data_IF_793444373466
#
_entry.id   IF_793444373466
#
_cell.length_a   1.000
_cell.length_b   1.000
_cell.length_c   1.000
_cell.angle_alpha   90.00
_cell.angle_beta   90.00
_cell.angle_gamma   90.00
#
_symmetry.space_group_name_H-M   'P 1'
#
loop_
_entity.id
_entity.type
_entity.pdbx_description
1 polymer ?
#
# COMPACT_ATOMS: atom_id res chain seq x y z
N UNK A 1 -7.60 26.92 -9.44
CA UNK A 1 -8.62 26.51 -9.08
C UNK A 1 -8.10 25.11 -7.94
N UNK A 2 -8.54 24.82 -6.84
CA UNK A 2 -8.54 23.86 -5.87
C UNK A 2 -9.66 22.87 -5.39
N UNK A 3 -9.67 22.01 -6.19
CA UNK A 3 -11.21 21.09 -6.17
C UNK A 3 -10.78 20.16 -4.72
N UNK A 4 -11.02 20.55 -3.59
CA UNK A 4 -11.44 19.77 -2.90
C UNK A 4 -12.71 18.35 -2.85
N UNK A 5 -11.73 17.05 -3.23
CA UNK A 5 -13.18 15.76 -3.62
C UNK A 5 -13.07 15.59 -2.13
N UNK A 6 -14.38 16.20 -1.36
CA UNK A 6 -14.52 15.44 -0.06
C UNK A 6 -15.40 13.97 -0.25
N UNK A 7 -14.79 12.67 0.46
CA UNK A 7 -15.25 11.18 0.66
C UNK A 7 -15.65 11.26 1.76
N UNK A 8 -16.92 12.20 2.38
CA UNK A 8 -17.35 11.71 3.34
C UNK A 8 -17.73 10.13 3.43
N UNK A 9 -16.89 8.98 4.51
CA UNK A 9 -17.01 7.78 5.19
C UNK A 9 -18.12 7.47 6.00
N UNK A 10 -19.06 7.49 6.20
CA UNK A 10 -19.95 7.55 7.37
C UNK A 10 -19.02 5.86 8.36
N UNK A 11 -18.99 6.63 9.53
CA UNK A 11 -19.01 5.32 10.89
C UNK A 11 -19.05 4.20 10.58
N UNK A 12 -17.40 3.63 10.33
CA UNK A 12 -17.32 2.30 10.25
C UNK A 12 -15.92 2.31 10.95
N UNK A 13 -16.25 1.69 12.24
CA UNK A 13 -14.85 1.55 13.37
C UNK A 13 -13.46 0.28 12.74
N UNK A 14 -12.46 1.19 11.77
CA UNK A 14 -11.53 0.39 11.35
C UNK A 14 -10.53 1.65 11.04
N UNK A 15 -9.51 2.09 11.74
CA UNK A 15 -8.12 2.63 11.47
C UNK A 15 -7.66 2.60 10.15
N UNK A 16 -8.60 3.71 9.38
CA UNK A 16 -7.84 3.78 8.12
C UNK A 16 -6.73 4.84 7.79
N UNK A 17 -5.72 4.94 7.43
CA UNK A 17 -4.97 6.06 7.18
C UNK A 17 -5.23 6.56 5.62
N UNK A 18 -5.74 7.99 5.75
CA UNK A 18 -5.88 8.48 4.57
C UNK A 18 -4.77 9.00 4.23
N UNK A 19 -3.98 8.79 3.30
CA UNK A 19 -2.59 9.13 2.31
C UNK A 19 -3.87 10.27 1.63
N UNK A 20 -3.36 12.01 2.09
CA UNK A 20 -3.89 12.77 0.76
C UNK A 20 -2.72 12.69 -0.47
N UNK A 21 -3.14 12.15 -1.71
CA UNK A 21 -2.40 12.86 -2.93
C UNK A 21 -2.95 14.31 -3.43
N UNK A 22 -1.56 15.00 -3.39
CA UNK A 22 -1.99 16.02 -4.22
C UNK A 22 -1.27 16.10 -5.85
N UNK A 23 -2.28 16.13 -6.40
CA UNK A 23 -1.96 15.70 -7.85
C UNK A 23 -1.73 17.35 -8.78
N UNK A 24 -0.59 17.34 -9.08
CA UNK A 24 -0.34 18.34 -9.72
C UNK A 24 -0.76 18.71 -11.72
N UNK A 25 -1.54 19.17 -11.86
CA UNK A 25 -1.43 19.06 -13.54
C UNK A 25 -1.03 20.19 -14.27
N UNK A 26 -0.16 19.27 -15.03
CA UNK A 26 0.44 19.89 -15.72
C UNK A 26 -0.26 20.45 -17.01
N UNK A 27 -0.61 21.52 -17.45
CA UNK A 27 -1.70 22.18 -18.30
C UNK A 27 -0.32 22.09 -20.01
N UNK A 28 -0.84 21.20 -20.34
CA UNK A 28 -0.57 21.11 -22.15
C UNK A 28 -0.93 21.98 -22.92
N UNK A 29 -0.94 23.13 -23.40
CA UNK A 29 -1.21 24.00 -24.46
C UNK A 29 -1.87 23.47 -26.01
N UNK A 30 -3.12 23.36 -26.14
CA UNK A 30 -3.15 23.06 -27.82
C UNK A 30 -3.09 23.98 -28.67
N UNK A 31 -1.94 23.50 -29.61
CA UNK A 31 -2.37 24.63 -30.54
C UNK A 31 -3.27 24.01 -31.72
N UNK A 32 -3.92 25.18 -32.21
CA UNK A 32 -4.90 24.97 -33.50
C UNK A 32 -4.64 24.49 -34.55
N UNK A 33 -5.28 24.06 -35.38
CA UNK A 33 -4.51 23.91 -36.94
C UNK A 33 -6.31 23.87 -37.43
N UNK A 34 -5.61 24.16 -38.60
CA UNK A 34 -7.40 24.93 -39.11
C UNK A 34 -8.15 23.22 -39.92
N UNK A 35 -9.22 24.07 -40.35
CA UNK A 35 -10.11 22.97 -41.14
C UNK A 35 -10.05 22.74 -42.67
N UNK A 36 -10.26 21.55 -43.02
CA UNK A 36 -10.58 21.62 -44.81
C UNK A 36 -11.62 20.80 -45.14
N UNK A 37 -12.16 21.65 -45.35
CA UNK A 37 -13.68 20.38 -46.14
C UNK A 37 -13.35 19.59 -47.56
N UNK A 38 -14.00 18.52 -47.50
CA UNK A 38 -14.42 17.90 -48.91
C UNK A 38 -15.54 16.44 -49.22
N UNK A 39 -16.63 16.88 -49.32
CA UNK A 39 -17.19 15.47 -48.81
C UNK A 39 -17.50 14.59 -50.77
N UNK A 40 -18.31 14.16 -50.67
CA UNK A 40 -18.23 12.44 -50.86
C UNK A 40 -17.97 11.99 -52.17
N UNK A 41 -17.77 10.74 -51.49
CA UNK A 41 -18.32 9.36 -52.66
C UNK A 41 -18.33 7.97 -52.21
N UNK A 42 -20.02 7.57 -52.33
CA UNK A 42 -21.01 6.46 -52.39
C UNK A 42 -19.91 5.04 -53.18
N UNK A 43 -20.02 3.84 -52.55
CA UNK A 43 -19.58 2.62 -53.84
C UNK A 43 -19.34 1.87 -52.69
N UNK A 44 -20.20 0.72 -52.93
CA UNK A 44 -20.26 -0.68 -53.12
C UNK A 44 -20.19 -1.58 -51.90
N UNK A 45 -21.10 -2.10 -51.35
CA UNK A 45 -21.36 -3.45 -50.66
C UNK A 45 -20.38 -4.55 -51.51
N UNK A 46 -19.37 -5.32 -50.77
CA UNK A 46 -19.08 -6.58 -51.10
C UNK A 46 -18.57 -7.54 -49.43
N UNK A 47 -19.58 -8.10 -49.27
CA UNK A 47 -19.99 -9.78 -48.64
C UNK A 47 -18.59 -10.87 -49.14
N UNK A 48 -17.15 -10.93 -48.30
CA UNK A 48 -17.01 -11.98 -48.32
C UNK A 48 -16.93 -12.78 -47.59
N UNK A 49 -17.81 -13.77 -47.15
CA UNK A 49 -17.82 -14.84 -46.03
C UNK A 49 -16.23 -15.62 -46.43
N UNK A 50 -15.76 -15.86 -45.67
CA UNK A 50 -14.41 -17.02 -45.73
C UNK A 50 -14.05 -17.41 -44.15
N UNK A 51 -14.55 -18.79 -43.97
CA UNK A 51 -13.87 -18.92 -42.07
C UNK A 51 -13.11 -18.85 -42.00
N UNK A 52 -12.30 -18.16 -41.59
CA UNK A 52 -10.70 -18.01 -41.06
C UNK A 52 -10.34 -18.48 -39.59
N UNK A 53 -9.67 -18.83 -39.10
CA UNK A 53 -9.44 -20.05 -37.66
C UNK A 53 -9.81 -19.28 -36.82
N UNK A 54 -11.21 -19.31 -35.98
CA UNK A 54 -11.36 -19.05 -34.50
C UNK A 54 -10.30 -18.44 -33.79
N UNK A 55 -9.41 -17.40 -33.75
CA UNK A 55 -8.79 -17.17 -32.73
C UNK A 55 -9.78 -16.73 -31.82
N UNK A 56 -10.38 -17.18 -30.37
CA UNK A 56 -10.93 -17.15 -29.35
C UNK A 56 -10.39 -15.67 -28.90
N UNK A 57 -10.85 -14.92 -30.09
CA UNK A 57 -10.86 -13.27 -29.45
C UNK A 57 -11.98 -12.87 -28.29
N UNK A 58 -10.81 -13.14 -26.94
CA UNK A 58 -11.61 -12.71 -25.41
C UNK A 58 -12.03 -11.47 -25.15
N UNK A 59 -12.90 -10.83 -25.58
CA UNK A 59 -13.48 -9.47 -25.52
C UNK A 59 -13.10 -9.40 -24.23
N UNK A 60 -12.62 -7.56 -24.06
CA UNK A 60 -12.43 -6.84 -23.01
C UNK A 60 -13.07 -6.91 -21.73
N UNK A 61 -14.55 -7.36 -21.85
CA UNK A 61 -15.71 -7.96 -20.66
C UNK A 61 -14.99 -8.71 -20.07
N UNK A 62 -14.32 -9.87 -21.50
CA UNK A 62 -14.77 -11.48 -20.55
C UNK A 62 -12.71 -11.01 -19.56
N UNK A 63 -12.25 -11.03 -20.43
CA UNK A 63 -11.03 -10.10 -19.91
C UNK A 63 -10.55 -9.91 -18.59
N UNK A 64 -11.80 -8.28 -18.47
CA UNK A 64 -11.79 -7.66 -16.89
C UNK A 64 -12.57 -8.75 -15.97
N UNK A 65 -13.46 -9.67 -16.43
CA UNK A 65 -14.29 -10.26 -15.49
C UNK A 65 -13.21 -11.75 -15.11
N UNK A 66 -12.27 -11.83 -15.66
CA UNK A 66 -11.68 -13.32 -15.10
C UNK A 66 -10.42 -12.16 -14.35
N UNK A 67 -10.10 -11.04 -14.70
CA UNK A 67 -9.02 -9.90 -13.80
C UNK A 67 -9.87 -9.90 -12.17
N UNK A 68 -11.33 -9.49 -12.22
CA UNK A 68 -11.75 -9.49 -11.13
C UNK A 68 -11.99 -10.65 -10.27
N UNK A 69 -12.41 -12.11 -11.11
CA UNK A 69 -12.37 -13.14 -10.51
C UNK A 69 -11.12 -13.64 -9.97
N UNK A 70 -9.92 -12.93 -10.62
CA UNK A 70 -8.48 -13.75 -9.84
C UNK A 70 -8.05 -12.95 -8.86
N UNK A 71 -8.54 -11.47 -9.10
CA UNK A 71 -8.00 -10.52 -7.77
C UNK A 71 -9.24 -10.65 -6.64
N UNK A 72 -10.36 -11.50 -6.80
CA UNK A 72 -11.21 -11.41 -5.64
C UNK A 72 -11.00 -13.42 -4.80
N UNK A 73 -10.17 -14.25 -5.25
CA UNK A 73 -9.66 -15.28 -5.11
C UNK A 73 -7.84 -15.05 -4.64
N UNK A 74 -7.92 -13.63 -5.08
CA UNK A 74 -6.25 -13.28 -4.72
C UNK A 74 -5.46 -14.35 -5.28
N UNK A 75 -5.61 -15.02 -6.49
CA UNK A 75 -4.73 -15.75 -7.36
C UNK A 75 -3.72 -14.70 -7.65
N UNK A 76 -2.76 -14.99 -7.49
CA UNK A 76 -1.35 -13.84 -8.16
C UNK A 76 -1.09 -13.99 -9.43
N UNK A 77 -1.16 -15.42 -9.71
CA UNK A 77 -0.68 -16.11 -10.80
C UNK A 77 -2.06 -15.99 -12.02
N UNK A 78 -3.06 -16.14 -11.78
CA UNK A 78 -3.94 -15.36 -12.96
C UNK A 78 -4.37 -14.01 -12.72
N UNK A 79 -4.09 -13.62 -12.03
CA UNK A 79 -4.31 -11.98 -11.59
C UNK A 79 -3.20 -11.28 -12.68
N UNK A 80 -2.12 -11.72 -12.94
CA UNK A 80 -0.88 -11.27 -13.51
C UNK A 80 -1.13 -11.21 -14.80
N UNK A 81 -2.01 -12.81 -15.29
CA UNK A 81 -2.10 -12.69 -16.76
C UNK A 81 -3.41 -11.16 -17.22
N UNK A 82 -3.40 -10.50 -16.64
CA UNK A 82 -3.91 -9.36 -17.16
C UNK A 82 -3.62 -8.02 -16.83
N UNK A 83 -2.66 -8.15 -16.38
CA UNK A 83 -1.09 -7.06 -16.41
C UNK A 83 -0.76 -6.78 -17.58
N UNK A 84 -0.04 -5.61 -17.89
CA UNK A 84 0.45 -5.44 -18.91
C UNK A 84 2.02 -6.50 -18.88
N UNK A 85 2.95 -5.95 -19.91
CA UNK A 85 3.92 -6.86 -19.64
C UNK A 85 4.73 -6.22 -18.70
N UNK A 86 4.78 -4.97 -18.47
CA UNK A 86 5.73 -4.04 -17.53
C UNK A 86 5.16 -3.68 -15.94
N UNK A 87 3.53 -3.98 -15.54
CA UNK A 87 3.37 -4.13 -14.59
C UNK A 87 3.06 -5.58 -14.03
N UNK A 88 3.53 -6.57 -15.06
CA UNK A 88 3.61 -7.98 -14.73
C UNK A 88 5.14 -7.89 -14.11
N UNK A 89 5.76 -7.23 -14.28
CA UNK A 89 7.80 -7.54 -14.29
C UNK A 89 7.65 -6.70 -12.82
N UNK A 90 6.74 -5.81 -12.29
CA UNK A 90 6.53 -4.59 -11.35
C UNK A 90 6.07 -5.79 -10.47
N UNK A 91 4.98 -6.33 -10.50
CA UNK A 91 4.12 -6.90 -9.55
C UNK A 91 4.81 -8.53 -9.33
N UNK A 92 6.04 -8.60 -10.18
CA UNK A 92 6.23 -10.07 -9.52
C UNK A 92 7.36 -9.75 -8.67
N UNK A 93 7.88 -8.47 -8.66
CA UNK A 93 9.07 -7.94 -7.76
C UNK A 93 8.71 -7.77 -6.47
N UNK A 94 7.01 -6.92 -6.15
CA UNK A 94 6.42 -6.48 -5.08
C UNK A 94 6.48 -7.59 -4.09
N UNK A 95 6.79 -7.72 -2.65
CA UNK A 95 6.21 -8.17 -1.45
C UNK A 95 4.96 -9.00 -1.67
N UNK A 96 4.69 -10.48 -1.25
CA UNK A 96 3.45 -10.85 -0.84
C UNK A 96 2.57 -9.72 -0.76
N UNK A 97 2.90 -9.60 0.59
CA UNK A 97 1.42 -8.44 1.41
C UNK A 97 1.65 -7.89 0.41
N UNK A 98 1.92 -7.15 -0.70
CA UNK A 98 1.74 -5.38 -1.53
C UNK A 98 1.26 -6.08 -2.86
N UNK A 99 1.53 -7.02 -3.43
CA UNK A 99 0.59 -7.98 -4.15
C UNK A 99 -0.82 -8.37 -4.09
N UNK A 100 -1.08 -8.86 -2.77
CA UNK A 100 -2.14 -9.08 -1.97
C UNK A 100 -3.32 -7.63 -1.83
N UNK A 101 -2.54 -6.98 -1.20
CA UNK A 101 -2.96 -5.61 -1.10
C UNK A 101 -3.66 -4.93 -2.51
N UNK A 102 -3.00 -4.97 -3.39
CA UNK A 102 -3.68 -4.32 -4.58
C UNK A 102 -4.44 -4.87 -5.25
N UNK A 103 -4.44 -6.73 -5.05
CA UNK A 103 -5.65 -7.32 -5.67
C UNK A 103 -6.98 -7.03 -4.70
N UNK A 104 -6.56 -7.21 -3.32
CA UNK A 104 -7.72 -6.34 -2.65
C UNK A 104 -8.86 -5.13 -3.33
N UNK A 105 -7.98 -4.03 -3.43
CA UNK A 105 -8.08 -3.09 -3.94
C UNK A 105 -9.28 -2.87 -5.32
N UNK A 106 -9.06 -3.70 -6.24
CA UNK A 106 -10.46 -4.55 -7.49
C UNK A 106 -11.30 -4.94 -6.97
N UNK A 107 -11.35 -5.22 -5.95
CA UNK A 107 -12.52 -6.09 -5.46
C UNK A 107 -13.24 -5.26 -4.66
N UNK A 108 -12.71 -4.41 -3.52
CA UNK A 108 -12.92 -4.26 -2.11
C UNK A 108 -13.43 -4.65 -1.27
N UNK A 109 -12.42 -6.06 -1.32
CA UNK A 109 -12.90 -6.60 -0.25
C UNK A 109 -11.41 -7.51 0.00
N UNK A 110 -11.20 -7.18 2.09
CA UNK A 110 -10.27 -7.60 2.29
C UNK A 110 -9.82 -9.55 2.46
N UNK A 111 -10.52 -10.18 2.54
CA UNK A 111 -10.46 -11.33 2.63
C UNK A 111 -10.44 -12.45 1.60
N UNK A 112 -9.93 -13.08 0.69
CA UNK A 112 -9.95 -14.25 -0.25
C UNK A 112 -11.23 -14.29 -0.60
N UNK A 113 -11.77 -14.53 -1.26
CA UNK A 113 -13.50 -14.89 -1.82
C UNK A 113 -13.62 -15.88 -3.03
N UNK A 114 -14.41 -16.33 -3.29
CA UNK A 114 -15.40 -17.56 -3.86
C UNK A 114 -15.82 -16.65 -5.32
N UNK A 115 -15.43 -16.50 -6.43
CA UNK A 115 -15.75 -15.86 -7.28
C UNK A 115 -17.09 -16.56 -7.81
N UNK A 116 -18.11 -15.72 -8.13
CA UNK A 116 -19.24 -16.16 -9.64
C UNK A 116 -19.22 -15.56 -9.81
N UNK A 117 -19.71 -15.96 -11.11
CA UNK A 117 -20.01 -15.61 -12.58
C UNK A 117 -21.22 -15.70 -12.97
N UNK A 118 -22.10 -14.45 -13.15
CA UNK A 118 -23.97 -14.59 -13.23
C UNK A 118 -23.95 -13.09 -14.27
N UNK A 119 -24.84 -13.79 -15.01
CA UNK A 119 -25.65 -13.01 -15.84
C UNK A 119 -26.69 -11.99 -14.78
N UNK A 120 -26.74 -10.87 -14.18
CA UNK A 120 -27.12 -9.58 -13.91
C UNK A 120 -28.85 -9.76 -14.33
N UNK A 121 -29.78 -9.12 -13.69
CA UNK A 121 -31.03 -9.02 -14.12
C UNK A 121 -31.02 -7.85 -15.30
N UNK A 122 -30.28 -7.42 -15.68
CA UNK A 122 -30.01 -6.49 -16.84
C UNK A 122 -28.95 -7.18 -18.20
N UNK A 123 -29.35 -8.62 -17.99
CA UNK A 123 -28.82 -9.07 -19.14
C UNK A 123 -27.31 -8.62 -19.22
N UNK A 124 -26.20 -8.06 -18.55
CA UNK A 124 -24.99 -7.64 -18.11
C UNK A 124 -23.95 -8.45 -17.42
N UNK A 125 -22.90 -8.92 -17.85
CA UNK A 125 -21.77 -9.83 -16.77
C UNK A 125 -22.23 -9.18 -15.48
N UNK A 126 -21.80 -10.18 -14.54
CA UNK A 126 -21.83 -10.07 -12.98
C UNK A 126 -21.10 -10.64 -12.34
N UNK A 127 -19.52 -10.29 -11.88
CA UNK A 127 -19.01 -10.65 -11.03
C UNK A 127 -19.36 -10.87 -9.66
N UNK A 128 -19.54 -11.69 -9.19
CA UNK A 128 -20.31 -11.39 -7.36
C UNK A 128 -18.59 -12.41 -6.43
N UNK A 129 -18.34 -11.76 -5.66
CA UNK A 129 -17.12 -12.29 -5.09
C UNK A 129 -17.61 -12.38 -3.42
N UNK A 130 -17.73 -13.19 -2.65
CA UNK A 130 -18.11 -14.17 -1.42
C UNK A 130 -16.82 -14.24 -0.62
N UNK A 131 -16.73 -13.60 0.46
CA UNK A 131 -16.12 -13.93 1.21
C UNK A 131 -16.43 -14.29 2.30
N UNK A 132 -15.93 -14.63 4.02
CA UNK A 132 -17.00 -14.96 5.07
C UNK A 132 -17.48 -13.42 5.85
N UNK A 133 -16.13 -12.11 5.32
CA UNK A 133 -17.13 -11.07 5.91
C UNK A 133 -17.96 -10.27 5.47
N UNK A 134 -18.09 -10.52 3.88
CA UNK A 134 -19.18 -9.76 3.02
C UNK A 134 -19.06 -10.12 1.70
N UNK A 135 -19.43 -9.58 0.94
CA UNK A 135 -19.60 -9.60 -0.36
C UNK A 135 -20.13 -8.72 -1.29
N UNK A 136 -18.67 -8.53 -2.39
CA UNK A 136 -19.10 -7.54 -3.56
C UNK A 136 -19.82 -7.98 -4.50
N UNK A 137 -20.40 -7.34 -5.49
CA UNK A 137 -21.04 -7.45 -7.01
C UNK A 137 -20.33 -6.18 -7.78
N UNK A 138 -19.83 -7.00 -8.71
CA UNK A 138 -19.20 -6.17 -9.90
C UNK A 138 -20.08 -6.61 -11.19
N UNK A 139 -20.68 -5.73 -11.85
CA UNK A 139 -21.59 -5.22 -12.58
C UNK A 139 -20.37 -4.37 -14.12
N UNK A 140 -20.52 -5.48 -15.39
CA UNK A 140 -19.43 -4.70 -16.45
C UNK A 140 -20.68 -4.25 -17.42
N UNK A 141 -20.19 -2.97 -17.60
CA UNK A 141 -21.50 -2.49 -18.63
C UNK A 141 -20.27 -2.74 -19.82
N UNK A 142 -21.25 -2.36 -21.53
CA UNK A 142 -20.79 -2.75 -22.83
C UNK A 142 -19.34 -2.00 -22.84
N UNK A 143 -18.33 -2.40 -23.66
CA UNK A 143 -17.21 -2.00 -23.71
C UNK A 143 -17.41 -0.88 -24.99
N UNK A 144 -16.57 0.25 -24.44
CA UNK A 144 -16.50 1.82 -25.01
C UNK A 144 -14.97 0.93 -26.07
N UNK A 145 -14.99 0.74 -27.37
CA UNK A 145 -13.59 -0.05 -28.07
C UNK A 145 -13.22 0.71 -28.98
N UNK A 146 -12.03 1.84 -29.17
CA UNK A 146 -11.45 2.42 -30.17
C UNK A 146 -9.86 1.95 -30.41
N UNK A 147 -9.71 1.00 -31.36
CA UNK A 147 -8.51 0.88 -31.91
C UNK A 147 -8.17 -0.17 -30.78
N UNK A 148 -6.91 -0.73 -30.16
CA UNK A 148 -6.60 -1.10 -28.87
C UNK A 148 -6.83 -0.80 -27.73
N UNK A 149 -7.09 0.47 -27.36
CA UNK A 149 -7.92 0.64 -26.14
C UNK A 149 -9.33 0.17 -25.95
N UNK A 150 -10.19 -0.42 -24.95
CA UNK A 150 -11.22 -0.31 -24.26
C UNK A 150 -11.54 0.34 -23.10
N UNK A 151 -12.69 0.81 -23.03
CA UNK A 151 -12.94 1.56 -21.83
C UNK A 151 -14.56 0.76 -21.64
N UNK A 152 -14.71 0.20 -20.25
CA UNK A 152 -16.01 -0.37 -19.41
C UNK A 152 -16.34 0.23 -18.31
N UNK A 153 -17.35 0.58 -18.31
CA UNK A 153 -18.35 1.16 -17.06
C UNK A 153 -18.46 -0.23 -16.56
N UNK A 154 -18.29 0.21 -14.95
CA UNK A 154 -18.34 -0.89 -14.20
C UNK A 154 -18.90 0.07 -12.56
N UNK A 155 -20.02 -1.06 -12.40
CA UNK A 155 -21.10 -0.63 -10.99
C UNK A 155 -20.22 -1.77 -9.87
N UNK A 156 -19.67 -1.27 -8.96
CA UNK A 156 -19.72 -2.03 -7.55
C UNK A 156 -20.44 -1.74 -6.83
N UNK A 157 -20.71 -2.67 -6.07
CA UNK A 157 -22.13 -2.99 -4.83
C UNK A 157 -21.49 -3.49 -3.32
N UNK A 158 -21.71 -3.05 -2.16
CA UNK A 158 -21.80 -4.39 -1.33
C UNK A 158 -22.96 -4.94 -1.49
N UNK A 159 -22.86 -6.29 -1.49
CA UNK A 159 -23.95 -7.47 -1.99
C UNK A 159 -24.84 -7.82 -1.06
N UNK A 160 -24.46 -7.24 0.57
CA UNK A 160 -25.13 -7.17 1.75
C UNK A 160 -25.71 -5.70 2.06
N UNK A 161 -25.90 -4.94 1.63
CA UNK A 161 -26.27 -3.72 1.44
C UNK A 161 -27.76 -3.95 0.57
N UNK A 162 -28.20 -4.29 1.81
CA UNK A 162 -30.30 -4.41 1.09
C UNK A 162 -30.84 -3.05 0.93
N UNK A 163 -30.34 -1.78 0.98
CA UNK A 163 -31.10 -0.66 0.85
C UNK A 163 -30.11 -0.01 -0.42
N UNK A 164 -29.16 -0.63 -1.14
CA UNK A 164 -28.83 -0.17 -2.19
C UNK A 164 -27.66 0.98 -2.64
N UNK A 165 -27.96 1.75 -1.23
CA UNK A 165 -27.20 3.16 -1.22
C UNK A 165 -25.79 3.63 -1.43
N UNK A 166 -24.87 2.37 -1.33
CA UNK A 166 -24.16 2.92 -1.88
C UNK A 166 -23.25 1.55 -3.41
N UNK A 167 -23.39 2.67 -4.43
CA UNK A 167 -22.77 2.02 -5.81
C UNK A 167 -21.81 2.69 -6.26
N UNK A 168 -20.90 2.17 -6.48
CA UNK A 168 -19.16 2.83 -6.56
C UNK A 168 -20.30 2.71 -8.04
N UNK A 169 -19.72 3.99 -9.07
CA UNK A 169 -19.16 4.01 -10.59
C UNK A 169 -18.10 4.54 -11.11
N UNK A 170 -17.43 3.16 -11.80
CA UNK A 170 -15.93 3.33 -11.74
C UNK A 170 -15.92 3.04 -13.42
N UNK A 171 -15.12 3.97 -14.41
CA UNK A 171 -14.95 3.41 -16.06
C UNK A 171 -13.62 2.73 -15.82
N UNK A 172 -13.14 1.45 -15.89
CA UNK A 172 -12.41 0.53 -15.87
C UNK A 172 -11.61 0.98 -17.43
N UNK A 173 -10.30 0.70 -17.72
CA UNK A 173 -9.16 0.75 -18.71
C UNK A 173 -8.94 -0.71 -19.30
N UNK A 174 -8.99 -0.52 -20.40
CA UNK A 174 -7.81 -1.72 -20.85
C UNK A 174 -6.78 -1.74 -22.36
N UNK A 175 -6.22 -2.02 -22.50
CA UNK A 175 -5.52 -2.17 -23.87
C UNK A 175 -4.95 -3.60 -24.19
N UNK A 176 -4.88 -3.61 -25.78
CA UNK A 176 -5.10 -4.61 -26.20
C UNK A 176 -3.20 -4.96 -26.41
N UNK A 177 -2.54 -5.69 -26.00
CA UNK A 177 -1.03 -5.83 -26.03
C UNK A 177 -0.99 -7.15 -26.30
N UNK A 178 -0.28 -7.75 -27.40
CA UNK A 178 0.15 -9.04 -28.17
C UNK A 178 -1.51 -9.81 -28.73
N UNK A 179 -2.33 -9.06 -28.93
CA UNK A 179 -3.63 -10.20 -29.52
C UNK A 179 -4.76 -10.31 -28.09
N UNK A 180 -3.83 -10.03 -26.88
CA UNK A 180 -4.95 -9.88 -25.63
C UNK A 180 -5.23 -8.61 -24.63
N UNK A 181 -6.17 -9.11 -23.84
CA UNK A 181 -6.84 -7.58 -23.13
C UNK A 181 -6.25 -7.34 -22.10
N UNK A 182 -5.39 -6.16 -21.72
CA UNK A 182 -4.52 -6.00 -20.57
C UNK A 182 -5.23 -4.60 -19.31
N UNK A 183 -4.70 -4.81 -17.91
CA UNK A 183 -5.62 -3.81 -17.44
C UNK A 183 -4.78 -2.51 -17.72
N UNK A 184 -5.75 -1.43 -18.04
CA UNK A 184 -4.53 0.05 -18.44
C UNK A 184 -4.91 1.22 -17.20
N UNK A 185 -5.90 1.38 -16.65
CA UNK A 185 -6.67 1.97 -15.77
C UNK A 185 -7.92 1.88 -15.00
N UNK A 186 -7.80 2.19 -13.70
CA UNK A 186 -8.88 1.96 -12.84
C UNK A 186 -9.52 3.83 -12.80
N UNK A 187 -11.08 3.72 -13.10
CA UNK A 187 -11.17 5.28 -12.97
C UNK A 187 -10.12 6.18 -14.18
N UNK A 188 -10.21 7.35 -13.48
CA UNK A 188 -8.63 8.07 -14.38
C UNK A 188 -7.42 7.78 -14.16
N UNK A 189 -7.64 6.94 -13.12
CA UNK A 189 -5.78 6.90 -12.68
C UNK A 189 -5.30 5.42 -13.34
N UNK A 190 -4.39 5.91 -13.99
CA UNK A 190 -3.40 4.82 -14.80
C UNK A 190 -2.83 3.78 -14.09
N UNK A 191 -2.82 2.48 -14.53
CA UNK A 191 -2.26 1.38 -13.49
C UNK A 191 -1.12 1.37 -14.16
N UNK A 192 0.23 1.95 -13.03
CA UNK A 192 1.49 2.26 -13.16
C UNK A 192 2.17 1.89 -12.01
N UNK A 193 2.29 0.12 -12.27
CA UNK A 193 2.81 -0.53 -10.95
C UNK A 193 3.91 0.39 -10.34
N UNK A 194 4.98 0.34 -11.63
CA UNK A 194 6.68 0.58 -10.99
C UNK A 194 6.55 2.13 -10.31
N UNK A 195 5.72 3.26 -10.31
CA UNK A 195 6.01 4.42 -10.20
C UNK A 195 5.27 3.80 -8.49
N UNK A 196 3.87 3.36 -8.79
CA UNK A 196 2.94 2.76 -7.44
C UNK A 196 4.23 1.98 -6.38
N UNK A 197 4.91 1.16 -6.80
CA UNK A 197 6.36 0.48 -6.47
C UNK A 197 7.16 1.12 -5.36
N UNK A 198 7.41 2.27 -6.06
CA UNK A 198 8.68 3.64 -5.24
C UNK A 198 7.68 4.08 -4.52
N UNK A 199 6.20 4.33 -4.62
CA UNK A 199 6.03 5.35 -3.54
C UNK A 199 5.32 4.53 -2.43
N UNK A 200 4.88 3.22 -2.58
CA UNK A 200 5.18 2.11 -1.81
C UNK A 200 6.07 1.98 -0.61
N UNK A 201 7.29 1.71 -1.22
CA UNK A 201 8.28 1.30 -0.24
C UNK A 201 8.88 2.84 -0.23
N UNK A 202 8.93 3.96 -0.49
CA UNK A 202 9.07 4.99 0.26
C UNK A 202 8.27 5.37 1.70
N UNK A 203 6.78 5.18 1.35
CA UNK A 203 5.83 5.40 2.58
C UNK A 203 6.02 4.07 3.69
N UNK A 204 6.71 2.86 2.96
CA UNK A 204 6.50 1.93 4.06
C UNK A 204 7.67 2.39 4.42
N UNK A 205 9.05 2.78 4.07
CA UNK A 205 10.00 3.24 5.08
C UNK A 205 10.32 3.97 5.64
N UNK A 206 9.24 5.31 5.47
CA UNK A 206 8.91 6.45 6.71
C UNK A 206 8.25 5.87 7.40
N UNK A 207 6.98 5.39 7.12
CA UNK A 207 6.20 4.41 8.29
C UNK A 207 7.33 3.81 9.32
N UNK A 208 8.06 3.09 9.28
CA UNK A 208 8.69 2.01 9.75
C UNK A 208 10.08 3.40 10.49
N UNK A 209 10.26 4.21 9.87
CA UNK A 209 10.82 5.22 10.42
C UNK A 209 10.68 6.09 11.75
N UNK A 210 9.54 6.11 11.47
CA UNK A 210 7.93 6.63 12.41
C UNK A 210 8.09 5.99 13.81
N UNK A 211 7.83 4.66 13.34
CA UNK A 211 7.90 3.58 15.02
C UNK A 211 9.20 3.95 15.17
N UNK A 212 10.23 3.59 14.54
CA UNK A 212 11.61 3.62 15.45
C UNK A 212 11.68 5.17 16.61
N UNK A 213 11.21 6.20 16.09
CA UNK A 213 10.99 7.35 16.69
C UNK A 213 10.04 6.76 18.08
N UNK A 214 9.04 6.23 17.19
CA UNK A 214 8.24 6.19 18.72
C UNK A 214 8.72 4.71 19.60
N UNK A 215 9.50 3.82 19.39
CA UNK A 215 10.14 2.92 20.49
C UNK A 215 11.84 3.20 20.86
N UNK A 216 12.32 4.77 20.21
CA UNK A 216 12.99 5.09 21.16
C UNK A 216 12.50 5.92 22.44
N UNK A 217 11.56 6.69 22.02
CA UNK A 217 10.59 7.17 23.24
C UNK A 217 10.23 6.07 24.23
N UNK A 218 9.95 5.28 23.58
CA UNK A 218 9.32 3.88 24.91
C UNK A 218 10.37 3.36 25.90
N UNK A 219 11.56 3.06 24.73
CA UNK A 219 12.81 2.46 25.70
C UNK A 219 12.98 3.55 26.60
N UNK A 220 13.14 5.28 26.41
CA UNK A 220 13.26 5.78 27.14
C UNK A 220 12.84 5.96 28.23
N UNK A 221 11.32 6.28 28.09
CA UNK A 221 10.53 5.89 29.54
C UNK A 221 10.41 4.79 30.13
N UNK A 222 10.88 3.36 29.22
CA UNK A 222 11.27 2.40 30.56
C UNK A 222 12.64 2.25 31.24
N UNK A 223 13.34 2.89 30.49
CA UNK A 223 14.95 3.28 30.99
C UNK A 223 14.75 3.90 32.60
N UNK A 224 14.19 4.98 32.50
CA UNK A 224 13.56 6.27 33.50
C UNK A 224 12.24 5.51 34.54
N UNK A 225 11.39 4.70 34.31
CA UNK A 225 10.82 3.96 34.83
C UNK A 225 11.17 2.80 35.99
N UNK A 226 12.19 2.17 35.22
CA UNK A 226 13.63 1.13 35.87
C UNK A 226 14.01 1.98 36.90
N UNK A 227 14.46 3.38 36.30
CA UNK A 227 15.67 3.90 37.25
C UNK A 227 14.87 4.42 38.78
N UNK A 228 13.51 4.53 38.55
CA UNK A 228 12.60 5.23 39.70
C UNK A 228 12.20 4.05 40.57
N UNK A 229 11.89 2.65 40.04
CA UNK A 229 11.83 1.30 40.45
C UNK A 229 12.91 1.00 41.66
N UNK A 230 14.22 0.97 40.86
CA UNK A 230 15.30 0.85 41.17
C UNK A 230 16.48 1.37 41.65
N UNK A 231 16.16 2.36 41.68
CA UNK A 231 17.16 3.65 42.17
C UNK A 231 18.84 3.61 41.55
N UNK A 232 18.64 3.15 40.07
CA UNK A 232 20.00 2.72 39.30
C UNK A 232 19.66 2.61 37.85
N UNK A 233 19.68 3.04 36.65
CA UNK A 233 20.46 2.51 35.55
C UNK A 233 20.04 1.19 35.10
N UNK A 234 19.35 0.36 34.15
CA UNK A 234 19.20 -0.75 33.91
C UNK A 234 20.58 -1.29 32.69
N UNK A 235 21.86 -2.41 33.48
CA UNK A 235 23.29 -2.58 32.46
C UNK A 235 22.95 -2.56 30.86
N UNK A 236 21.55 -3.27 30.95
CA UNK A 236 21.13 -3.39 29.56
C UNK A 236 19.60 -3.22 29.16
N UNK A 237 19.07 -3.33 27.57
CA UNK A 237 17.79 -3.25 27.22
C UNK A 237 17.28 -4.51 27.92
N UNK A 238 18.10 -5.42 28.12
CA UNK A 238 17.24 -7.13 28.27
C UNK A 238 17.12 -7.30 29.53
N UNK A 239 17.19 -6.21 30.92
CA UNK A 239 17.25 -6.31 31.95
C UNK A 239 15.09 -5.56 32.43
N UNK A 240 15.02 -4.74 30.50
CA UNK A 240 13.65 -4.42 30.76
C UNK A 240 12.80 -5.23 30.22
N UNK A 241 12.97 -6.40 29.71
CA UNK A 241 12.00 -7.15 28.98
C UNK A 241 11.40 -8.22 30.26
N UNK A 242 10.37 -8.81 29.44
CA UNK A 242 9.20 -9.09 30.78
C UNK A 242 9.62 -10.41 31.61
N UNK A 243 9.42 -10.87 32.67
CA UNK A 243 9.56 -11.84 33.95
C UNK A 243 9.11 -13.17 32.86
N UNK A 244 9.75 -14.12 32.57
CA UNK A 244 9.36 -15.48 32.31
C UNK A 244 8.72 -15.89 32.99
N UNK A 245 8.54 -16.07 34.55
CA UNK A 245 7.77 -16.21 35.49
C UNK A 245 7.65 -15.43 36.98
N UNK A 246 6.63 -15.38 37.32
CA UNK A 246 6.75 -14.60 38.63
C UNK A 246 6.63 -12.91 38.51
N UNK A 247 6.90 -12.39 39.46
CA UNK A 247 7.08 -10.71 39.62
C UNK A 247 8.23 -9.96 38.76
N UNK A 248 7.60 -9.16 38.56
CA UNK A 248 8.85 -8.40 37.59
C UNK A 248 10.33 -8.19 38.89
N UNK A 249 11.78 -8.20 38.49
CA UNK A 249 12.62 -8.02 39.05
C UNK A 249 13.59 -6.86 39.02
N UNK A 250 14.89 -6.51 39.59
CA UNK A 250 15.86 -5.80 38.15
C UNK A 250 16.26 -6.43 37.30
N UNK A 251 16.14 -7.93 36.99
CA UNK A 251 16.84 -8.43 36.10
C UNK A 251 15.71 -8.88 34.78
N UNK A 252 14.78 -8.85 34.92
CA UNK A 252 12.87 -8.86 34.33
C UNK A 252 12.33 -7.75 34.70
N UNK A 253 11.88 -6.64 34.25
CA UNK A 253 11.31 -5.69 34.59
C UNK A 253 10.00 -5.44 34.71
N UNK A 254 9.71 -6.56 33.49
CA UNK A 254 8.60 -6.02 32.67
C UNK A 254 8.15 -4.79 31.87
N UNK A 255 9.03 -3.87 31.22
CA UNK A 255 8.95 -2.48 31.02
C UNK A 255 8.97 -2.48 29.46
N UNK A 256 9.17 -3.36 29.01
CA UNK A 256 9.40 -3.50 27.58
C UNK A 256 8.76 -4.96 26.91
N UNK A 257 8.33 -5.23 25.59
CA UNK A 257 8.29 -6.32 25.31
C UNK A 257 9.78 -7.28 24.57
N UNK A 258 9.39 -8.03 24.32
CA UNK A 258 10.72 -8.90 24.01
C UNK A 258 11.35 -8.76 23.31
N UNK A 259 10.72 -8.72 22.28
CA UNK A 259 11.68 -8.01 21.05
C UNK A 259 12.48 -6.65 21.47
N UNK A 260 11.49 -5.99 21.75
CA UNK A 260 12.40 -4.30 22.00
C UNK A 260 13.30 -4.57 23.04
N UNK A 261 13.08 -5.22 23.77
CA UNK A 261 14.12 -5.15 24.73
C UNK A 261 15.66 -6.68 24.34
N UNK A 262 15.39 -7.39 22.80
CA UNK A 262 16.59 -7.16 22.89
C UNK A 262 17.29 -6.70 21.84
N UNK A 263 16.64 -5.60 21.73
CA UNK A 263 17.43 -4.12 20.48
C UNK A 263 16.88 -4.39 19.28
N UNK A 264 15.64 -5.19 19.25
CA UNK A 264 15.56 -5.36 17.84
C UNK A 264 14.35 -5.24 17.34
N UNK A 265 12.99 -4.50 17.13
CA UNK A 265 11.83 -4.26 16.52
C UNK A 265 11.49 -3.50 15.14
N UNK A 266 10.27 -3.97 14.53
CA UNK A 266 9.91 -3.29 13.33
C UNK A 266 10.99 -2.44 11.96
N UNK A 267 11.93 -3.47 12.05
CA UNK A 267 12.98 -3.01 11.00
C UNK A 267 14.45 -2.30 11.45
N UNK A 268 14.12 -1.98 12.69
CA UNK A 268 15.53 -1.24 13.40
C UNK A 268 15.97 -2.19 14.44
N UNK A 269 17.41 -1.60 14.62
CA UNK A 269 18.06 -2.24 15.76
C UNK A 269 18.44 -1.10 16.75
N UNK A 270 18.37 -1.23 18.08
CA UNK A 270 18.53 -0.78 18.72
C UNK A 270 19.52 -0.41 20.09
N UNK A 271 20.26 0.43 20.06
CA UNK A 271 21.40 0.66 20.89
C UNK A 271 21.32 1.58 22.62
N UNK A 272 21.58 1.05 23.52
CA UNK A 272 21.33 1.42 24.70
C UNK A 272 22.69 1.73 25.28
N UNK A 273 23.37 3.12 25.59
CA UNK A 273 24.64 3.40 26.32
C UNK A 273 24.84 4.27 27.26
N UNK A 274 24.77 4.11 28.42
CA UNK A 274 25.07 4.48 29.72
C UNK A 274 26.33 5.56 29.19
N UNK A 275 25.93 7.19 29.52
CA UNK A 275 26.83 7.63 28.93
C UNK A 275 27.46 8.38 30.65
N UNK A 276 28.65 7.93 30.71
CA UNK A 276 29.52 8.83 31.81
C UNK A 276 28.99 8.67 33.61
N UNK A 277 29.24 7.53 33.96
CA UNK A 277 29.66 7.47 35.21
C UNK A 277 30.42 8.51 35.62
N UNK A 278 30.06 9.70 36.15
CA UNK A 278 30.54 10.44 36.94
C UNK A 278 32.04 11.37 37.42
N UNK A 279 31.82 12.45 37.72
CA UNK A 279 32.30 13.00 38.93
C UNK A 279 31.37 12.87 39.96
N UNK A 280 31.82 12.73 41.02
CA UNK A 280 31.11 12.41 42.12
C UNK A 280 29.58 13.08 42.69
N UNK A 281 28.65 12.33 41.87
CA UNK A 281 27.49 13.44 42.58
C UNK A 281 26.27 13.17 41.22
N UNK A 282 27.06 13.52 40.29
CA UNK A 282 26.23 13.59 39.08
C UNK A 282 25.16 12.34 38.68
N UNK A 283 23.82 12.42 38.56
CA UNK A 283 23.12 10.78 38.41
C UNK A 283 23.91 10.55 36.81
N UNK A 284 23.89 9.22 36.79
CA UNK A 284 24.16 8.04 35.38
C UNK A 284 23.44 9.16 34.40
N UNK A 285 23.53 9.06 33.20
CA UNK A 285 22.59 9.67 32.48
C UNK A 285 22.91 8.56 31.22
N UNK A 286 22.09 8.73 30.19
CA UNK A 286 22.24 7.38 29.05
C UNK A 286 21.69 8.17 28.00
N UNK A 287 21.86 7.64 26.19
CA UNK A 287 21.81 7.77 25.32
C UNK A 287 21.32 6.76 24.86
N UNK A 288 20.61 6.47 23.48
CA UNK A 288 19.81 5.79 22.59
C UNK A 288 20.04 5.88 21.11
N UNK A 289 20.01 4.36 20.56
CA UNK A 289 20.48 4.73 19.03
C UNK A 289 19.53 3.59 18.19
N UNK A 290 19.02 4.00 17.09
CA UNK A 290 18.32 3.64 16.18
C UNK A 290 18.78 3.24 14.95
N UNK A 291 19.65 2.29 14.41
CA UNK A 291 19.92 1.88 13.04
C UNK A 291 18.66 1.35 12.46
N UNK A 292 19.08 1.84 11.07
CA UNK A 292 17.82 0.38 9.78
C UNK A 292 18.67 -0.99 9.90
N UNK A 293 17.73 -1.91 9.89
CA UNK A 293 18.55 -3.43 9.99
C UNK A 293 19.66 -3.18 8.51
N UNK A 294 18.39 -2.65 7.66
CA UNK A 294 18.84 -2.68 6.23
C UNK A 294 18.14 -1.75 5.47
N UNK A 295 20.05 -0.65 5.01
CA UNK A 295 19.59 0.36 4.75
C UNK A 295 18.81 0.50 3.13
N UNK A 296 18.00 1.20 3.49
CA UNK A 296 17.46 1.76 1.97
C UNK A 296 16.43 0.67 1.75
N UNK A 297 15.81 0.24 2.59
CA UNK A 297 14.76 -0.69 2.75
C UNK A 297 14.04 -0.87 4.07
N UNK A 298 14.57 -1.04 5.23
CA UNK A 298 14.00 -1.21 6.42
C UNK A 298 13.61 0.98 6.68
N UNK A 299 14.55 1.58 6.31
CA UNK A 299 14.61 3.06 6.09
C UNK A 299 16.05 3.68 6.01
N UNK A 300 16.08 4.63 5.93
CA UNK A 300 17.00 5.78 5.16
C UNK A 300 18.00 6.51 6.42
N UNK A 301 17.11 6.65 7.23
CA UNK A 301 17.25 7.94 8.63
C UNK A 301 17.89 7.02 9.63
N UNK A 302 18.92 6.87 10.58
CA UNK A 302 19.31 6.56 11.86
C UNK A 302 19.14 7.73 13.18
N UNK A 303 18.56 7.12 14.34
CA UNK A 303 18.22 7.94 15.22
C UNK A 303 19.16 8.16 16.64
N UNK A 304 18.89 9.10 16.81
CA UNK A 304 19.64 9.34 17.99
C UNK A 304 19.23 10.16 19.03
N UNK A 305 19.08 9.60 20.59
CA UNK A 305 18.63 10.34 21.32
C UNK A 305 19.95 10.53 22.21
N UNK A 306 19.85 11.83 22.69
CA UNK A 306 21.49 12.17 23.23
C UNK A 306 20.92 12.26 25.09
N UNK A 307 22.22 12.20 25.69
CA UNK A 307 22.14 12.72 27.30
C UNK A 307 20.98 13.20 27.46
N UNK A 308 20.01 14.20 27.26
CA UNK A 308 19.53 15.21 27.54
C UNK A 308 18.14 15.41 27.04
N UNK A 309 17.83 14.03 26.28
CA UNK A 309 16.29 14.15 25.95
C UNK A 309 16.15 14.28 24.34
N UNK A 310 17.33 14.96 23.82
CA UNK A 310 17.23 15.63 22.60
C UNK A 310 17.01 14.31 21.67
N UNK A 311 16.30 14.62 20.30
CA UNK A 311 16.44 13.37 19.25
C UNK A 311 16.57 14.23 18.23
N UNK A 312 17.54 13.55 17.69
CA UNK A 312 18.33 13.59 16.69
C UNK A 312 18.41 12.41 15.55
N UNK A 313 18.05 12.64 13.83
CA UNK A 313 17.74 11.83 13.04
C UNK A 313 18.59 12.37 11.43
N UNK A 314 19.46 11.36 10.77
CA UNK A 314 19.52 12.38 9.89
C UNK A 314 20.22 10.69 8.33
N UNK A 315 20.10 10.64 7.41
CA UNK A 315 20.63 9.72 6.74
C UNK A 315 22.18 9.53 6.83
N UNK A 316 22.42 8.45 7.74
CA UNK A 316 23.78 7.77 7.85
C UNK A 316 24.19 6.88 7.17
N UNK A 317 23.75 6.49 6.36
CA UNK A 317 23.84 5.08 5.67
C UNK A 317 23.56 3.24 6.13
N UNK A 318 22.88 3.86 7.29
CA UNK A 318 23.23 2.63 8.32
C UNK A 318 23.82 2.94 9.31
N UNK A 319 24.74 3.68 9.60
CA UNK A 319 25.42 3.99 10.90
C UNK A 319 24.87 4.62 11.44
N UNK A 320 25.60 4.86 13.13
CA UNK A 320 24.62 5.45 13.90
C UNK A 320 24.55 6.80 13.58
N UNK A 321 23.29 6.96 14.62
CA UNK A 321 23.28 8.51 14.37
C UNK A 321 24.25 9.37 15.35
N UNK A 322 24.07 10.68 15.52
CA UNK A 322 24.99 11.20 16.92
C UNK A 322 24.11 12.58 16.60
N UNK A 323 24.88 13.22 18.09
CA UNK A 323 23.81 14.66 18.88
C UNK A 323 23.98 15.28 17.99
N UNK A 324 24.85 15.66 16.64
CA UNK A 324 25.23 16.97 15.63
C UNK A 324 23.95 16.68 14.96
N UNK A 325 23.52 15.83 14.66
CA UNK A 325 22.44 15.33 13.11
C UNK A 325 21.48 16.48 13.91
N UNK A 326 20.40 16.92 12.70
CA UNK A 326 18.97 17.45 12.75
C UNK A 326 18.12 17.02 13.41
N UNK A 327 18.19 18.26 14.10
CA UNK A 327 16.80 17.85 15.74
C UNK A 327 15.84 17.07 14.78
N UNK A 328 15.24 15.69 15.33
CA UNK A 328 13.72 15.24 14.82
C UNK A 328 12.77 16.23 15.68
N UNK A 329 10.92 16.07 15.34
CA UNK A 329 10.03 16.88 16.55
C UNK A 329 9.23 15.39 16.40
#
# INVERSE_FOLDING_TARGET
MKVKVFVSFGSMRMGIFVAAFTVSLVAVRAGRAQESSSRPSTGSTSSVNGPGPASSVTGPSLALREALSAACSQSERDFTKFLTARNAETFASLTPGARVALMKRFVLLDDPGKPSMVIGATGRPLVRCETPGGAAETQIGGAEITDNLAFLPVEIRDATDTVGANVMHVKMGMVRENGEWKLLSVGLVLLDLPSLAVEWDAAQMESTERTAVGNLKMIAEAVEAYRRTYARLPDSLAKLAPATRGAATPDAAGLLEADLAAGAQSGYNFRYVIAGASTLGAPAKFALAATPQVYGRTGLRSFFRDVNGGLHGADRQGSVGSEVDPKVE
#
